data_IF_369602339738
#
_entry.id   IF_369602339738
#
_cell.length_a   1.000
_cell.length_b   1.000
_cell.length_c   1.000
_cell.angle_alpha   90.00
_cell.angle_beta   90.00
_cell.angle_gamma   90.00
#
_symmetry.space_group_name_H-M   'P 1'
#
loop_
_entity.id
_entity.type
_entity.pdbx_description
1 polymer ?
#
# COMPACT_ATOMS: atom_id res chain seq x y z
N UNK A 1 -6.19 12.11 10.50
CA UNK A 1 -5.42 11.06 10.66
C UNK A 1 -4.94 10.91 12.38
N UNK A 2 -3.68 11.39 11.52
CA UNK A 2 -2.27 11.37 12.95
C UNK A 2 -3.21 12.05 14.37
N UNK A 3 -3.64 13.03 14.17
CA UNK A 3 -4.56 13.61 15.50
C UNK A 3 -5.17 12.96 16.57
N UNK A 4 -6.21 12.30 15.52
CA UNK A 4 -7.07 11.30 16.43
C UNK A 4 -6.79 9.82 16.76
N UNK A 5 -5.33 9.90 15.99
CA UNK A 5 -4.76 8.41 16.21
C UNK A 5 -3.80 8.59 17.68
N UNK A 6 -3.31 9.94 17.84
CA UNK A 6 -2.32 10.84 18.88
C UNK A 6 -3.47 10.77 20.01
N UNK A 7 -4.84 11.58 19.86
CA UNK A 7 -5.14 12.23 20.99
C UNK A 7 -6.88 11.50 21.69
N UNK A 8 -7.31 10.90 20.48
CA UNK A 8 -8.34 9.82 21.13
C UNK A 8 -8.23 8.66 21.23
N UNK A 9 -7.22 8.01 21.60
CA UNK A 9 -7.25 6.19 22.11
C UNK A 9 -7.94 6.41 23.67
N UNK A 10 -8.57 5.02 23.62
CA UNK A 10 -9.05 4.85 24.70
C UNK A 10 -8.34 4.13 25.85
N UNK A 11 -8.80 4.96 26.84
CA UNK A 11 -8.18 4.61 28.12
C UNK A 11 -7.56 3.45 28.41
N UNK A 12 -5.88 2.99 28.38
CA UNK A 12 -5.33 1.93 28.56
C UNK A 12 -4.64 1.27 27.19
N UNK A 13 -5.01 2.35 26.58
CA UNK A 13 -4.56 1.56 25.23
C UNK A 13 -3.16 2.20 24.53
N UNK A 14 -1.87 2.03 24.81
CA UNK A 14 -1.07 2.49 24.54
C UNK A 14 -0.05 2.08 22.99
N UNK A 15 0.70 2.59 22.77
CA UNK A 15 0.87 2.73 20.69
C UNK A 15 1.13 1.32 20.81
N UNK A 16 2.16 0.37 21.52
CA UNK A 16 2.41 -0.78 21.04
C UNK A 16 1.10 -2.19 21.38
N UNK A 17 0.28 -1.28 21.88
CA UNK A 17 -1.26 -2.33 22.00
C UNK A 17 -2.39 -1.75 20.55
N UNK A 18 -1.63 -0.95 20.23
CA UNK A 18 -2.70 -0.29 18.50
C UNK A 18 -2.27 -2.12 17.57
N UNK A 19 -3.52 -2.00 17.29
CA UNK A 19 -4.15 -3.06 16.19
C UNK A 19 -3.16 -2.36 15.29
N UNK A 20 -2.26 -3.61 14.15
CA UNK A 20 -1.43 -3.42 13.66
C UNK A 20 -1.86 -2.37 11.84
N UNK A 21 -3.14 -2.60 12.44
CA UNK A 21 -3.85 -1.40 11.00
C UNK A 21 -3.83 -0.09 11.43
N UNK A 22 -3.86 -0.08 12.50
CA UNK A 22 -4.09 1.49 12.82
C UNK A 22 -2.30 1.81 12.57
N UNK A 23 -1.23 1.29 13.01
CA UNK A 23 0.14 1.39 12.82
C UNK A 23 0.70 2.08 10.98
N UNK A 24 -0.19 1.17 10.67
CA UNK A 24 -0.05 0.95 9.28
C UNK A 24 -0.77 2.78 8.63
N UNK A 25 -1.83 2.82 8.94
CA UNK A 25 -2.70 4.33 8.25
C UNK A 25 -2.19 5.35 9.27
N UNK A 26 -1.57 5.16 10.60
CA UNK A 26 -0.52 5.89 11.01
C UNK A 26 1.23 6.87 10.48
N UNK A 27 1.38 5.56 9.82
CA UNK A 27 2.74 5.59 9.49
C UNK A 27 2.08 6.35 7.73
N UNK A 28 1.48 5.83 6.99
CA UNK A 28 0.82 6.29 5.99
C UNK A 28 0.16 7.75 6.22
N UNK A 29 -0.57 8.02 7.10
CA UNK A 29 -0.94 9.51 7.32
C UNK A 29 0.40 10.31 7.34
N UNK A 30 1.64 10.22 8.05
CA UNK A 30 2.89 10.81 8.20
C UNK A 30 3.64 10.92 6.61
N UNK A 31 3.77 9.40 5.69
CA UNK A 31 4.46 9.78 4.31
C UNK A 31 3.34 10.61 3.77
N UNK A 32 2.20 10.85 3.61
CA UNK A 32 1.52 12.10 3.32
C UNK A 32 1.61 12.91 3.35
N UNK A 33 2.13 13.64 4.71
CA UNK A 33 2.05 14.88 4.41
C UNK A 33 3.74 15.47 4.34
N UNK A 34 4.43 14.55 4.01
CA UNK A 34 5.83 14.36 4.24
C UNK A 34 6.18 14.72 2.52
N UNK A 35 5.44 13.82 2.05
CA UNK A 35 5.53 14.05 -0.08
C UNK A 35 4.77 14.45 -0.44
N UNK A 36 3.22 15.14 0.43
CA UNK A 36 2.52 15.92 -0.65
C UNK A 36 3.13 17.34 -1.16
N UNK A 37 3.47 18.07 -0.10
CA UNK A 37 4.25 18.90 -0.61
C UNK A 37 5.01 19.22 -1.87
N UNK A 38 6.14 18.37 -1.91
CA UNK A 38 6.82 17.83 -2.96
C UNK A 38 6.07 17.73 -4.11
N UNK A 39 5.54 17.03 -4.60
CA UNK A 39 4.70 16.73 -5.73
C UNK A 39 3.51 18.09 -6.29
N UNK A 40 3.25 18.85 -5.02
CA UNK A 40 2.64 20.17 -5.08
C UNK A 40 3.56 21.12 -6.17
N UNK A 41 4.72 20.95 -5.28
CA UNK A 41 5.61 21.72 -5.64
C UNK A 41 5.98 21.83 -7.58
N UNK A 42 6.41 20.17 -7.78
CA UNK A 42 6.82 19.86 -9.12
C UNK A 42 6.06 20.27 -10.26
N UNK A 43 4.64 19.92 -10.02
CA UNK A 43 3.54 20.85 -10.33
C UNK A 43 3.27 22.22 -10.89
N UNK A 44 3.59 22.79 -9.54
CA UNK A 44 3.65 24.03 -10.24
C UNK A 44 4.73 24.81 -10.79
N UNK A 45 6.01 24.10 -10.79
CA UNK A 45 7.26 24.62 -11.33
C UNK A 45 6.60 24.19 -13.09
N UNK A 46 6.01 22.73 -13.25
CA UNK A 46 5.99 22.87 -14.68
C UNK A 46 4.63 23.88 -15.18
N UNK A 47 3.56 23.75 -13.93
CA UNK A 47 2.64 24.21 -14.67
C UNK A 47 3.39 26.29 -14.71
N UNK A 48 4.11 27.02 -14.03
CA UNK A 48 5.19 27.99 -13.97
C UNK A 48 5.76 28.05 -15.58
N UNK A 49 6.56 26.94 -15.82
CA UNK A 49 7.48 27.02 -17.44
C UNK A 49 6.47 26.69 -18.05
N UNK A 50 5.20 26.12 -18.31
CA UNK A 50 4.44 26.15 -19.16
C UNK A 50 3.65 27.25 -19.64
N UNK A 51 3.09 28.02 -18.64
CA UNK A 51 2.05 29.42 -18.53
C UNK A 51 2.87 30.35 -17.74
N UNK A 52 3.56 30.71 -17.32
CA UNK A 52 4.50 32.23 -16.59
C UNK A 52 6.13 32.22 -17.11
N UNK A 53 6.32 31.53 -18.80
CA UNK A 53 7.61 31.33 -19.11
C UNK A 53 8.47 31.48 -18.09
N UNK A 54 9.27 30.58 -16.98
CA UNK A 54 9.88 30.38 -16.20
C UNK A 54 10.59 29.14 -16.93
N UNK A 55 11.51 28.70 -16.12
CA UNK A 55 12.23 27.76 -16.74
C UNK A 55 13.36 26.74 -16.02
N UNK A 56 12.47 26.12 -15.45
CA UNK A 56 12.80 25.28 -14.03
C UNK A 56 13.17 24.00 -15.04
N UNK A 57 12.98 23.56 -15.64
CA UNK A 57 13.13 22.25 -16.46
C UNK A 57 13.86 22.32 -17.58
N UNK A 58 13.20 23.48 -18.61
CA UNK A 58 13.79 23.86 -20.05
C UNK A 58 15.26 24.28 -20.05
N UNK A 59 15.99 23.14 -20.56
CA UNK A 59 17.29 23.18 -21.05
C UNK A 59 17.63 24.34 -21.93
N UNK A 60 17.23 24.96 -22.45
CA UNK A 60 17.14 25.98 -23.07
C UNK A 60 17.30 27.33 -22.78
N UNK A 61 16.46 26.97 -21.22
CA UNK A 61 16.56 29.31 -20.48
C UNK A 61 17.33 28.38 -19.25
N UNK A 62 18.00 27.29 -19.70
CA UNK A 62 19.36 26.57 -18.11
C UNK A 62 18.59 26.01 -17.21
N UNK A 63 17.37 25.24 -17.38
CA UNK A 63 16.98 24.86 -16.28
C UNK A 63 16.91 23.11 -16.54
N UNK A 64 16.90 21.89 -15.61
CA UNK A 64 17.58 20.89 -15.97
C UNK A 64 16.28 19.97 -15.79
N UNK A 65 15.89 19.03 -16.98
CA UNK A 65 15.04 17.84 -17.04
C UNK A 65 15.03 16.85 -16.00
N UNK A 66 16.68 16.62 -15.43
CA UNK A 66 16.74 15.50 -14.62
C UNK A 66 16.83 15.98 -12.87
N UNK A 67 16.52 17.31 -12.89
CA UNK A 67 16.12 17.87 -11.60
C UNK A 67 14.62 17.22 -11.50
N UNK A 68 13.88 17.47 -12.68
CA UNK A 68 12.55 17.04 -12.51
C UNK A 68 12.03 15.70 -12.32
N UNK A 69 13.10 14.81 -12.22
CA UNK A 69 12.93 13.31 -12.10
C UNK A 69 13.38 12.99 -10.88
N UNK A 70 14.15 13.72 -10.06
CA UNK A 70 14.56 13.46 -8.90
C UNK A 70 13.65 14.11 -7.83
N UNK A 71 12.82 15.30 -8.12
CA UNK A 71 12.04 15.94 -7.28
C UNK A 71 10.42 15.15 -7.83
N UNK A 72 10.29 14.57 -8.64
CA UNK A 72 8.79 13.83 -8.85
C UNK A 72 9.29 12.51 -8.03
N UNK A 73 10.42 11.44 -8.52
CA UNK A 73 10.46 10.28 -7.72
C UNK A 73 10.71 10.14 -6.67
N UNK A 74 11.22 11.18 -5.75
CA UNK A 74 11.64 11.55 -4.12
C UNK A 74 9.67 11.80 -3.84
N UNK A 75 8.50 11.86 -4.59
CA UNK A 75 7.69 11.81 -3.87
C UNK A 75 7.09 10.58 -4.50
N UNK A 76 6.96 10.41 -5.63
CA UNK A 76 6.85 8.92 -6.15
C UNK A 76 7.05 7.50 -5.12
N UNK A 77 8.19 7.32 -4.87
CA UNK A 77 8.73 6.46 -4.41
C UNK A 77 7.88 6.05 -2.96
N UNK A 78 8.10 6.98 -2.22
CA UNK A 78 7.36 7.16 -0.71
C UNK A 78 5.88 6.84 -1.13
N UNK A 79 5.15 7.12 -2.37
CA UNK A 79 3.62 7.15 -2.83
C UNK A 79 3.70 5.82 -2.70
N UNK A 80 4.32 4.74 -3.77
CA UNK A 80 4.10 3.36 -3.48
C UNK A 80 3.96 2.55 -2.40
N UNK A 81 4.92 2.98 -1.12
CA UNK A 81 4.27 2.75 -0.26
C UNK A 81 3.28 3.17 1.03
N UNK A 82 2.69 4.38 0.47
CA UNK A 82 1.41 4.99 0.76
C UNK A 82 0.42 4.00 0.43
N UNK A 83 0.28 3.36 -0.49
CA UNK A 83 -0.64 2.37 -1.38
C UNK A 83 -0.58 1.45 -0.79
N UNK A 84 0.53 0.25 -0.72
CA UNK A 84 0.71 -0.88 -0.04
C UNK A 84 0.87 -1.18 1.61
N UNK A 85 1.19 0.03 2.55
CA UNK A 85 0.83 -0.02 3.84
C UNK A 85 -0.36 -0.59 4.34
N UNK A 86 -1.48 0.45 3.87
CA UNK A 86 -2.92 -0.10 4.09
C UNK A 86 -3.08 -1.20 4.37
N UNK A 87 -2.79 -2.14 3.16
CA UNK A 87 -2.93 -3.45 2.47
C UNK A 87 -2.32 -4.15 3.57
N UNK A 88 -1.15 -3.84 3.95
CA UNK A 88 -0.43 -5.20 5.23
C UNK A 88 -1.05 -5.11 6.10
N UNK A 89 -1.90 -3.69 6.62
CA UNK A 89 -2.08 -3.79 7.79
C UNK A 89 -3.56 -4.39 7.77
N UNK A 90 -4.50 -4.55 6.62
CA UNK A 90 -5.25 -5.53 6.33
C UNK A 90 -5.27 -6.80 6.57
N UNK A 91 -4.06 -7.39 6.09
CA UNK A 91 -3.55 -8.84 5.42
C UNK A 91 -3.08 -9.29 7.06
N UNK A 92 -2.60 -7.97 8.08
CA UNK A 92 -2.46 -8.47 9.16
C UNK A 92 -3.92 -7.94 10.63
N UNK A 93 -4.59 -8.08 9.93
CA UNK A 93 -5.77 -8.02 10.43
C UNK A 93 -6.96 -9.64 10.00
N UNK A 94 -6.57 -9.57 8.93
CA UNK A 94 -7.32 -11.31 8.30
C UNK A 94 -6.80 -12.38 8.40
N UNK A 95 -5.41 -12.32 8.60
CA UNK A 95 -4.46 -13.80 9.14
C UNK A 95 -5.15 -14.04 10.05
N UNK A 96 -4.47 -13.66 11.62
CA UNK A 96 -5.10 -13.88 12.49
C UNK A 96 -6.13 -14.43 12.73
N UNK A 97 -7.16 -13.56 12.19
CA UNK A 97 -8.57 -14.01 12.53
C UNK A 97 -9.03 -15.28 12.14
N UNK A 98 -8.40 -15.49 11.13
CA UNK A 98 -9.16 -16.70 10.39
C UNK A 98 -8.39 -17.99 10.41
N UNK A 99 -6.78 -17.40 10.47
CA UNK A 99 -5.64 -18.92 11.27
C UNK A 99 -6.26 -18.80 13.06
N UNK A 100 -7.30 -18.29 13.72
CA UNK A 100 -7.59 -18.51 14.88
C UNK A 100 -6.25 -18.55 16.12
N UNK A 101 -4.94 -17.39 15.79
CA UNK A 101 -4.05 -17.15 16.45
C UNK A 101 -3.80 -16.02 16.45
N UNK A 102 -2.92 -15.69 17.44
CA UNK A 102 -2.29 -14.38 17.42
C UNK A 102 -1.36 -14.08 16.84
N UNK A 103 -1.11 -13.08 15.81
CA UNK A 103 -0.04 -12.46 15.04
C UNK A 103 1.33 -12.67 15.94
N UNK A 104 1.79 -13.30 14.84
CA UNK A 104 3.32 -13.79 15.35
C UNK A 104 4.00 -12.75 15.18
N UNK A 105 4.82 -12.40 15.82
CA UNK A 105 6.00 -11.16 16.01
C UNK A 105 5.65 -9.69 15.61
N UNK A 106 4.47 -9.39 16.37
CA UNK A 106 3.76 -8.11 16.98
C UNK A 106 4.82 -7.13 16.44
N UNK A 107 5.88 -7.03 17.82
CA UNK A 107 6.70 -6.01 17.73
C UNK A 107 7.58 -5.53 16.61
N UNK A 108 8.13 -7.16 16.35
CA UNK A 108 9.27 -7.19 14.35
C UNK A 108 8.33 -6.67 13.71
N UNK A 109 7.09 -6.60 13.14
CA UNK A 109 5.88 -5.78 12.37
C UNK A 109 5.79 -4.46 12.22
N UNK A 110 5.81 -3.74 14.09
CA UNK A 110 5.80 -2.19 14.30
C UNK A 110 6.98 -1.81 13.32
N UNK A 111 7.86 -2.19 13.84
CA UNK A 111 9.30 -1.76 13.52
C UNK A 111 9.70 -2.61 12.11
N UNK A 112 9.08 -3.25 11.72
CA UNK A 112 9.04 -3.79 10.07
C UNK A 112 8.87 -2.27 9.15
N UNK A 113 7.35 -2.00 9.70
CA UNK A 113 6.65 -0.98 8.77
C UNK A 113 7.23 0.56 9.30
N UNK A 114 7.92 0.57 10.46
CA UNK A 114 8.31 1.73 11.02
C UNK A 114 9.96 1.75 10.02
N UNK A 115 10.46 0.78 9.49
CA UNK A 115 11.74 0.72 8.86
C UNK A 115 11.71 1.14 7.32
N UNK A 116 10.75 0.75 6.57
CA UNK A 116 10.31 1.08 5.70
C UNK A 116 9.61 2.20 5.51
N UNK A 117 8.73 2.97 6.24
CA UNK A 117 8.77 4.47 6.27
C UNK A 117 10.16 5.42 6.36
N UNK A 118 10.71 5.10 7.03
CA UNK A 118 12.21 5.84 7.04
C UNK A 118 13.08 5.53 6.10
N UNK A 119 13.12 4.27 5.31
CA UNK A 119 13.81 4.05 3.90
C UNK A 119 13.25 4.67 2.99
N UNK A 120 11.71 4.83 2.90
CA UNK A 120 10.93 5.40 1.78
C UNK A 120 12.04 6.88 1.04
N UNK A 121 12.76 7.38 2.17
CA UNK A 121 13.16 8.60 1.88
C UNK A 121 14.66 8.48 1.39
N UNK A 122 15.07 7.27 1.26
CA UNK A 122 16.32 6.74 0.98
C UNK A 122 16.61 6.45 -0.05
N UNK A 123 15.99 6.20 -1.16
CA UNK A 123 15.41 5.25 -2.12
C UNK A 123 15.44 5.55 -3.47
N UNK A 124 14.57 6.80 -3.73
CA UNK A 124 14.10 7.46 -4.92
C UNK A 124 14.70 7.25 -6.08
N UNK A 125 16.37 7.56 -5.95
CA UNK A 125 17.28 7.23 -7.67
C UNK A 125 17.28 5.80 -8.24
N UNK A 126 16.92 5.15 -7.32
CA UNK A 126 16.93 4.07 -8.13
C UNK A 126 16.13 3.53 -9.29
N UNK A 127 14.82 4.84 -9.35
CA UNK A 127 14.10 4.91 -10.89
C UNK A 127 15.04 5.63 -11.70
N UNK A 128 16.38 5.61 -11.31
CA UNK A 128 17.15 6.79 -12.00
C UNK A 128 18.29 6.46 -12.42
N UNK A 129 18.67 4.78 -12.59
CA UNK A 129 20.02 4.48 -12.59
C UNK A 129 20.69 4.24 -14.11
N UNK A 130 19.74 5.00 -15.36
CA UNK A 130 19.93 5.06 -16.69
C UNK A 130 20.30 6.68 -16.77
N UNK A 131 20.13 7.12 -15.96
CA UNK A 131 20.41 8.96 -15.90
C UNK A 131 21.47 9.23 -15.81
N UNK A 132 22.57 8.43 -15.61
CA UNK A 132 24.33 8.84 -15.77
C UNK A 132 24.47 9.25 -14.32
N UNK A 133 23.77 8.60 -13.33
CA UNK A 133 24.53 9.02 -12.34
C UNK A 133 25.55 8.32 -11.62
N UNK A 134 26.59 9.47 -10.65
CA UNK A 134 28.03 8.85 -10.06
C UNK A 134 27.57 7.39 -9.25
N UNK A 135 28.43 6.67 -9.98
CA UNK A 135 28.55 4.94 -9.39
C UNK A 135 28.74 5.34 -7.93
N UNK A 136 29.55 5.93 -7.20
CA UNK A 136 28.63 6.02 -6.21
C UNK A 136 27.57 6.17 -5.38
N UNK A 137 26.52 7.24 -5.81
CA UNK A 137 25.49 7.45 -5.26
C UNK A 137 24.82 6.13 -6.50
N UNK A 138 24.88 5.54 -7.14
CA UNK A 138 24.22 3.87 -7.70
C UNK A 138 23.91 3.04 -6.48
N UNK A 139 25.86 2.70 -6.04
CA UNK A 139 25.99 1.93 -5.13
C UNK A 139 24.88 1.96 -3.53
N UNK A 140 25.06 3.33 -3.39
CA UNK A 140 24.35 4.02 -2.37
C UNK A 140 22.72 3.66 -2.01
N UNK A 141 22.23 4.14 -3.57
CA UNK A 141 20.90 3.86 -3.60
C UNK A 141 20.66 2.18 -3.84
N UNK A 142 21.61 1.49 -4.47
CA UNK A 142 21.40 -0.03 -4.92
C UNK A 142 20.89 -0.89 -3.32
N UNK A 143 21.90 -0.70 -2.40
CA UNK A 143 22.16 -0.94 -1.20
C UNK A 143 21.03 -0.38 -0.25
N UNK A 144 20.59 0.73 -0.15
CA UNK A 144 19.32 1.26 0.62
C UNK A 144 18.27 0.19 -0.28
N UNK A 145 17.67 0.40 -1.50
CA UNK A 145 16.66 -0.29 -2.23
C UNK A 145 17.00 -2.12 -1.59
N UNK A 146 17.65 -2.52 -1.91
CA UNK A 146 17.96 -3.99 -1.40
C UNK A 146 17.47 -3.68 0.22
N UNK A 147 18.36 -3.44 0.99
CA UNK A 147 17.94 -3.27 2.42
C UNK A 147 16.63 -2.88 2.82
N UNK A 148 15.33 -2.52 1.78
CA UNK A 148 13.85 -2.56 2.17
C UNK A 148 13.67 -4.21 1.98
N UNK A 149 14.19 -4.72 1.12
CA UNK A 149 13.01 -5.94 1.08
C UNK A 149 13.43 -7.18 2.48
N UNK A 150 14.36 -6.19 3.30
CA UNK A 150 14.46 -7.06 4.63
C UNK A 150 13.32 -6.93 5.57
N UNK A 151 12.64 -5.83 6.58
CA UNK A 151 11.87 -5.56 6.55
C UNK A 151 10.21 -6.04 6.07
N UNK A 152 10.62 -6.19 4.54
CA UNK A 152 9.62 -6.70 4.03
C UNK A 152 9.55 -8.58 3.98
N UNK A 153 10.29 -8.75 3.80
CA UNK A 153 10.73 -10.11 4.23
C UNK A 153 10.13 -10.76 5.27
N UNK A 154 10.55 -10.17 6.46
CA UNK A 154 9.95 -10.27 8.26
C UNK A 154 8.60 -10.44 8.01
N UNK A 155 7.73 -9.29 7.50
CA UNK A 155 6.67 -9.43 7.33
C UNK A 155 5.93 -10.73 6.74
N UNK A 156 6.39 -11.20 5.80
CA UNK A 156 6.11 -12.45 5.43
C UNK A 156 6.33 -12.87 5.80
N UNK A 157 7.42 -13.38 6.63
CA UNK A 157 7.80 -14.48 7.30
C UNK A 157 6.98 -14.79 8.56
N UNK A 158 6.55 -13.38 9.12
CA UNK A 158 5.70 -13.42 10.30
C UNK A 158 3.98 -14.14 9.99
N UNK A 159 3.43 -13.58 9.09
CA UNK A 159 2.28 -13.99 8.22
C UNK A 159 2.15 -15.51 8.11
N UNK A 160 3.19 -16.21 7.16
CA UNK A 160 3.57 -17.36 6.81
C UNK A 160 3.55 -17.88 8.53
N UNK A 161 4.09 -17.78 9.62
CA UNK A 161 4.67 -18.39 11.01
C UNK A 161 2.97 -18.36 11.72
N UNK A 162 2.30 -16.84 11.37
CA UNK A 162 0.98 -17.09 12.06
C UNK A 162 0.28 -17.65 11.33
N UNK A 163 -0.02 -18.33 10.10
CA UNK A 163 -1.08 -19.16 10.01
C UNK A 163 -0.34 -20.50 10.06
N UNK A 164 1.33 -21.11 10.33
CA UNK A 164 1.69 -21.95 10.64
C UNK A 164 0.82 -23.04 12.36
N UNK A 165 0.64 -24.03 12.22
CA UNK A 165 -0.30 -24.43 13.23
C UNK A 165 -1.24 -23.65 13.80
N UNK A 166 -2.04 -23.32 12.89
CA UNK A 166 -3.44 -22.43 13.20
C UNK A 166 -4.71 -23.25 12.48
N UNK A 167 -5.58 -23.17 12.82
CA UNK A 167 -7.12 -23.59 12.83
C UNK A 167 -7.64 -22.80 11.64
N UNK A 168 -6.80 -22.95 10.43
CA UNK A 168 -6.96 -22.04 8.85
C UNK A 168 -8.49 -22.23 8.72
N UNK A 169 -9.90 -21.61 8.08
CA UNK A 169 -10.85 -21.52 7.46
C UNK A 169 -10.93 -20.84 6.28
N UNK A 170 -10.96 -21.04 5.09
CA UNK A 170 -10.83 -20.78 3.99
C UNK A 170 -11.98 -19.98 3.28
N UNK A 171 -12.40 -19.14 3.99
CA UNK A 171 -13.59 -18.07 3.81
C UNK A 171 -12.64 -16.96 2.41
N UNK A 172 -13.61 -16.46 1.67
CA UNK A 172 -13.42 -15.23 0.37
C UNK A 172 -11.87 -14.61 1.31
N UNK A 173 -12.06 -13.98 2.43
CA UNK A 173 -10.89 -12.83 2.76
C UNK A 173 -9.54 -13.64 3.02
N UNK A 174 -9.36 -14.86 3.34
CA UNK A 174 -8.41 -15.58 3.76
C UNK A 174 -7.52 -15.87 2.32
N UNK A 175 -8.80 -16.43 1.64
CA UNK A 175 -8.06 -16.93 -0.35
C UNK A 175 -7.50 -15.79 -0.88
N UNK A 176 -7.87 -14.35 -0.67
CA UNK A 176 -7.49 -13.36 -0.78
C UNK A 176 -6.19 -12.88 -0.08
N UNK A 177 -6.20 -13.35 1.11
CA UNK A 177 -4.74 -12.98 2.07
C UNK A 177 -3.89 -14.05 1.90
N UNK A 178 -3.81 -15.12 1.31
CA UNK A 178 -2.71 -16.00 0.94
C UNK A 178 -2.68 -15.50 -0.64
N UNK A 179 -3.58 -15.21 -1.36
CA UNK A 179 -3.16 -15.20 -3.49
C UNK A 179 -1.97 -13.75 -3.33
N UNK A 180 -2.63 -12.71 -2.13
CA UNK A 180 -1.64 -11.21 -1.70
C UNK A 180 -0.21 -12.22 -1.46
N UNK A 181 0.19 -13.01 -0.36
CA UNK A 181 1.10 -12.81 0.33
C UNK A 181 1.91 -14.24 -0.46
N UNK A 182 1.47 -15.12 -1.86
CA UNK A 182 2.13 -15.36 -2.70
C UNK A 182 2.37 -14.49 -4.03
N UNK A 183 1.83 -13.69 -4.26
CA UNK A 183 2.10 -12.88 -5.56
C UNK A 183 2.95 -11.64 -5.26
N UNK A 184 2.84 -10.86 -4.03
CA UNK A 184 3.52 -10.07 -3.28
C UNK A 184 4.81 -10.72 -3.25
N UNK A 185 5.37 -11.86 -2.36
CA UNK A 185 6.63 -12.26 -2.56
C UNK A 185 7.49 -12.44 -4.26
N UNK A 186 6.41 -13.12 -5.12
CA UNK A 186 7.18 -12.83 -7.00
C UNK A 186 7.22 -11.52 -6.94
N UNK A 187 6.76 -10.94 -6.67
CA UNK A 187 6.77 -9.50 -7.35
C UNK A 187 7.67 -8.96 -6.36
N UNK A 188 7.65 -8.85 -5.47
CA UNK A 188 9.53 -8.20 -4.12
C UNK A 188 10.40 -9.51 -4.92
N UNK A 189 10.37 -10.53 -4.88
CA UNK A 189 11.84 -10.97 -6.00
C UNK A 189 12.27 -10.01 -7.08
N UNK A 190 11.62 -10.17 -7.57
CA UNK A 190 11.66 -9.27 -8.68
C UNK A 190 11.94 -8.07 -8.67
N UNK A 191 11.44 -7.65 -7.34
CA UNK A 191 12.16 -5.92 -7.70
C UNK A 191 13.21 -6.10 -6.80
N UNK A 192 13.86 -6.91 -5.81
CA UNK A 192 15.37 -6.95 -5.62
C UNK A 192 16.19 -7.30 -7.10
N UNK A 193 15.73 -8.11 -7.87
CA UNK A 193 16.25 -7.45 -9.51
C UNK A 193 16.69 -6.57 -10.18
N UNK A 194 15.86 -5.66 -9.75
CA UNK A 194 14.74 -4.08 -9.97
C UNK A 194 16.39 -3.15 -9.23
N UNK A 195 15.97 -4.01 -8.03
CA UNK A 195 17.59 -2.81 -7.08
C UNK A 195 18.91 -3.06 -7.20
N UNK A 196 19.57 -4.27 -8.12
CA UNK A 196 20.49 -3.95 -8.76
C UNK A 196 20.86 -3.33 -9.66
N UNK A 197 21.60 -2.36 -9.30
CA UNK A 197 22.15 -1.37 -10.73
C UNK A 197 22.36 -2.04 -11.68
N UNK A 198 23.49 -2.89 -12.08
CA UNK A 198 23.59 -3.76 -13.12
C UNK A 198 22.30 -4.32 -13.89
N UNK A 199 22.23 -4.95 -12.96
CA UNK A 199 20.92 -5.97 -13.85
C UNK A 199 19.65 -4.95 -13.90
N UNK A 200 19.56 -3.88 -13.64
CA UNK A 200 18.98 -3.01 -13.89
C UNK A 200 18.89 -2.12 -15.04
N UNK A 201 20.18 -1.96 -15.97
CA UNK A 201 20.64 -1.38 -16.71
C UNK A 201 19.82 -2.27 -17.89
N UNK A 202 19.86 -3.70 -17.81
CA UNK A 202 19.22 -4.63 -19.03
C UNK A 202 17.37 -4.55 -18.79
N UNK A 203 17.19 -4.26 -17.19
CA UNK A 203 15.51 -4.36 -17.10
C UNK A 203 14.77 -3.03 -17.42
N UNK A 204 15.30 -1.78 -17.54
CA UNK A 204 15.11 -0.37 -17.05
C UNK A 204 14.42 -0.09 -18.48
N UNK A 205 12.82 0.63 -17.89
CA UNK A 205 12.06 0.61 -19.10
C UNK A 205 11.31 -0.76 -19.92
N UNK A 206 11.92 -1.93 -19.37
CA UNK A 206 11.08 -2.93 -20.54
C UNK A 206 9.62 -3.26 -19.78
N UNK A 207 8.86 -4.54 -20.22
CA UNK A 207 7.73 -4.84 -19.87
C UNK A 207 8.30 -5.79 -18.49
N UNK A 208 9.52 -5.99 -18.03
CA UNK A 208 9.78 -6.37 -16.52
C UNK A 208 9.26 -5.42 -15.65
N UNK A 209 9.91 -4.48 -15.50
CA UNK A 209 9.40 -3.38 -14.62
C UNK A 209 7.66 -3.42 -14.48
N UNK A 210 7.49 -3.29 -15.77
CA UNK A 210 5.97 -3.38 -15.91
C UNK A 210 5.04 -4.56 -15.15
N UNK A 211 5.89 -5.46 -15.21
CA UNK A 211 5.18 -7.00 -14.51
C UNK A 211 5.62 -6.94 -12.71
N UNK A 212 6.51 -6.49 -12.51
CA UNK A 212 7.44 -6.56 -11.28
C UNK A 212 6.14 -5.76 -10.65
N UNK A 213 5.74 -4.14 -10.93
CA UNK A 213 5.03 -3.29 -10.36
C UNK A 213 3.94 -3.65 -10.28
N UNK A 214 2.95 -4.81 -11.24
CA UNK A 214 1.57 -5.32 -11.29
C UNK A 214 1.48 -6.38 -10.32
N UNK A 215 2.55 -7.29 -10.43
CA UNK A 215 2.72 -8.17 -8.97
C UNK A 215 2.53 -7.54 -7.85
N UNK A 216 3.03 -6.27 -7.52
CA UNK A 216 3.31 -5.99 -5.88
C UNK A 216 1.93 -5.10 -5.72
N UNK A 217 1.16 -4.22 -6.80
CA UNK A 217 0.42 -3.42 -6.54
C UNK A 217 -1.04 -3.75 -6.39
N UNK A 218 -1.26 -4.53 -7.74
CA UNK A 218 -2.64 -5.38 -8.17
C UNK A 218 -2.84 -6.16 -6.71
N UNK A 219 -1.79 -6.69 -6.76
CA UNK A 219 -1.90 -8.11 -5.28
C UNK A 219 -2.70 -6.99 -4.09
N UNK A 220 -1.61 -5.74 -3.90
CA UNK A 220 -1.37 -4.94 -2.74
C UNK A 220 -2.53 -4.45 -2.33
N UNK A 221 -3.38 -3.50 -3.38
CA UNK A 221 -4.01 -2.92 -3.55
C UNK A 221 -5.75 -3.37 -3.56
N UNK A 222 -5.82 -4.44 -4.18
CA UNK A 222 -6.99 -4.48 -5.10
C UNK A 222 -7.09 -6.43 -4.31
N UNK A 223 -6.69 -7.08 -3.50
CA UNK A 223 -7.21 -8.38 -3.02
C UNK A 223 -7.17 -7.62 -1.32
N UNK A 224 -6.30 -6.85 -0.97
CA UNK A 224 -7.23 -6.17 0.44
C UNK A 224 -8.33 -5.47 0.64
N UNK A 225 -8.75 -4.81 -0.41
CA UNK A 225 -9.97 -3.85 -0.30
C UNK A 225 -11.04 -4.83 -0.66
N UNK A 226 -10.61 -5.99 -1.53
CA UNK A 226 -12.10 -7.07 -1.82
C UNK A 226 -12.77 -7.82 -0.37
N UNK A 227 -12.05 -7.69 0.78
CA UNK A 227 -12.73 -8.06 1.95
C UNK A 227 -13.81 -7.23 2.19
N UNK A 228 -13.89 -6.56 1.49
CA UNK A 228 -15.20 -5.47 1.78
C UNK A 228 -17.01 -5.87 1.06
N UNK A 229 -16.23 -6.45 0.35
CA UNK A 229 -17.51 -6.80 -0.58
C UNK A 229 -18.20 -8.32 -0.76
N UNK A 230 -17.76 -8.99 -0.51
CA UNK A 230 -17.86 -10.42 0.25
C UNK A 230 -18.19 -10.74 1.82
N UNK A 231 -17.91 -9.87 2.78
CA UNK A 231 -18.54 -9.98 3.80
C UNK A 231 -19.78 -8.90 3.75
N UNK A 232 -20.95 -9.54 3.59
CA UNK A 232 -22.31 -8.64 3.05
C UNK A 232 -22.63 -7.98 4.21
N UNK A 233 -22.22 -6.88 4.72
CA UNK A 233 -22.21 -5.92 5.50
C UNK A 233 -22.58 -4.99 4.71
N UNK A 234 -23.41 -4.56 4.32
CA UNK A 234 -24.88 -3.56 3.04
C UNK A 234 -24.61 -2.42 4.35
N UNK A 235 -24.99 -2.46 5.89
CA UNK A 235 -25.42 -1.62 6.64
C UNK A 235 -24.90 -2.03 7.92
N UNK A 236 -23.24 -1.96 8.18
CA UNK A 236 -22.89 -2.20 9.24
C UNK A 236 -23.25 -3.56 9.87
N UNK A 237 -22.20 -3.47 11.24
CA UNK A 237 -21.84 -4.45 11.96
C UNK A 237 -23.09 -5.13 12.78
N UNK A 238 -24.14 -4.73 12.42
CA UNK A 238 -25.77 -5.20 12.88
C UNK A 238 -26.47 -6.01 12.56
N UNK A 239 -25.92 -6.25 10.63
CA UNK A 239 -26.65 -7.18 10.08
C UNK A 239 -25.88 -7.87 9.53
N UNK A 240 -25.09 -8.83 9.74
CA UNK A 240 -24.41 -9.89 9.22
C UNK A 240 -25.23 -11.13 8.23
N UNK A 241 -25.66 -11.35 7.32
CA UNK A 241 -25.77 -12.44 7.51
C UNK A 241 -24.98 -13.01 5.86
N UNK A 242 -23.72 -13.82 6.06
CA UNK A 242 -23.10 -14.86 5.44
C UNK A 242 -23.70 -14.93 3.69
N UNK A 243 -23.12 -14.37 3.03
CA UNK A 243 -23.89 -14.92 1.56
C UNK A 243 -23.17 -15.79 1.19
N UNK A 244 -24.29 -17.31 1.13
CA UNK A 244 -23.07 -18.36 1.37
C UNK A 244 -22.49 -18.67 -0.25
N UNK A 245 -21.36 -19.28 -0.27
CA UNK A 245 -20.66 -19.74 -1.52
C UNK A 245 -21.76 -20.46 -2.58
N UNK A 246 -21.14 -19.90 -4.28
CA UNK A 246 -22.05 -20.72 -4.93
C UNK A 246 -21.68 -21.78 -5.24
N UNK A 247 -21.86 -23.03 -4.29
CA UNK A 247 -21.35 -24.54 -4.33
C UNK A 247 -23.08 -25.32 -3.96
N UNK A 248 -24.18 -25.21 -5.10
CA UNK A 248 -24.71 -26.41 -4.42
C UNK A 248 -24.54 -27.65 -4.66
N UNK A 249 -24.44 -28.63 -3.80
CA UNK A 249 -24.86 -29.94 -3.78
C UNK A 249 -25.77 -29.98 -3.18
N UNK A 250 -27.25 -30.53 -3.29
CA UNK A 250 -28.13 -29.86 -2.44
C UNK A 250 -28.58 -30.87 -1.60
N UNK A 251 -29.14 -31.48 -0.40
CA UNK A 251 -29.26 -32.11 0.36
C UNK A 251 -29.12 -32.15 1.88
N UNK A 252 -29.73 -31.62 2.33
CA UNK A 252 -30.68 -31.72 4.09
C UNK A 252 -31.12 -30.65 4.57
N UNK A 253 -31.95 -30.94 5.10
CA UNK A 253 -33.19 -29.96 5.63
C UNK A 253 -33.10 -29.98 7.25
N UNK A 254 -33.31 -28.57 7.65
CA UNK A 254 -34.05 -28.26 9.01
C UNK A 254 -33.39 -28.61 10.45
N UNK A 255 -32.61 -27.71 11.15
CA UNK A 255 -33.98 -27.64 12.78
C UNK A 255 -33.53 -25.99 13.36
N UNK A 256 -33.83 -25.47 13.69
CA UNK A 256 -34.15 -24.02 14.83
C UNK A 256 -33.11 -23.32 15.60
N UNK A 257 -33.33 -22.52 15.70
CA UNK A 257 -33.20 -21.36 16.75
C UNK A 257 -32.45 -21.08 17.55
N UNK A 258 -31.25 -20.19 18.23
CA UNK A 258 -32.27 -19.12 19.20
C UNK A 258 -31.31 -17.96 19.47
N UNK A 259 -32.13 -16.82 20.10
CA UNK A 259 -32.18 -15.33 19.72
C UNK A 259 -30.76 -15.43 20.85
N UNK A 260 -30.35 -13.66 20.56
CA UNK A 260 -29.74 -12.96 21.58
C UNK A 260 -29.33 -11.33 21.67
N UNK A 261 -30.10 -10.92 22.25
CA UNK A 261 -30.18 -9.44 22.23
C UNK A 261 -29.12 -8.83 22.81
N UNK A 262 -28.70 -7.32 22.77
CA UNK A 262 -28.44 -6.15 23.26
C UNK A 262 -28.02 -4.90 22.95
N UNK A 263 -28.50 -4.13 23.21
CA UNK A 263 -27.73 -2.38 22.69
C UNK A 263 -26.86 -1.68 22.92
N UNK A 264 -25.81 -1.17 21.98
CA UNK A 264 -24.82 -0.68 22.51
C UNK A 264 -24.40 0.46 21.21
N UNK A 265 -24.95 1.45 21.62
CA UNK A 265 -23.85 3.62 21.23
C UNK A 265 -24.16 3.59 19.62
N UNK A 266 -24.61 4.92 19.46
CA UNK A 266 -24.67 5.28 18.51
C UNK A 266 -23.97 6.41 17.92
N UNK A 267 -23.00 6.76 18.71
CA UNK A 267 -22.03 8.12 18.17
C UNK A 267 -20.83 7.66 17.20
N UNK A 268 -20.27 6.60 17.12
CA UNK A 268 -19.16 6.48 16.33
C UNK A 268 -18.99 6.07 14.54
N UNK A 269 -20.76 6.35 14.74
CA UNK A 269 -21.00 6.15 12.77
C UNK A 269 -21.00 7.46 12.05
N UNK A 270 -21.13 8.58 12.48
CA UNK A 270 -21.66 9.87 11.46
C UNK A 270 -19.90 10.01 11.24
N UNK A 271 -18.94 9.97 11.79
CA UNK A 271 -17.66 10.17 11.05
C UNK A 271 -17.07 9.00 9.88
N UNK A 272 -17.69 7.78 10.54
CA UNK A 272 -17.04 7.02 9.22
C UNK A 272 -17.56 7.06 8.07
N UNK A 273 -18.92 7.47 7.83
CA UNK A 273 -19.49 7.77 6.55
C UNK A 273 -19.26 8.89 6.05
N UNK A 274 -18.51 10.24 6.68
CA UNK A 274 -18.02 11.45 5.49
C UNK A 274 -16.48 10.21 4.93
N UNK A 275 -15.79 9.56 5.53
CA UNK A 275 -14.55 9.11 5.37
C UNK A 275 -14.95 8.64 3.34
N UNK A 276 -16.59 7.68 3.53
CA UNK A 276 -16.78 6.80 2.39
C UNK A 276 -16.72 7.84 0.92
N UNK A 277 -17.21 8.76 1.39
CA UNK A 277 -17.40 10.07 0.34
C UNK A 277 -16.21 10.82 -0.27
N UNK A 278 -14.97 10.99 0.63
CA UNK A 278 -14.40 11.22 0.35
C UNK A 278 -13.29 10.62 -0.47
N UNK A 279 -12.98 8.93 -0.13
CA UNK A 279 -12.18 7.95 -0.49
C UNK A 279 -12.88 7.61 -2.14
N UNK A 280 -14.30 7.86 -2.51
CA UNK A 280 -14.94 7.73 -3.80
C UNK A 280 -14.01 8.67 -4.52
N UNK A 281 -14.54 9.91 -4.52
CA UNK A 281 -13.85 10.97 -5.08
C UNK A 281 -12.45 10.74 -5.59
N UNK A 282 -11.48 10.61 -5.02
CA UNK A 282 -10.05 10.62 -4.83
C UNK A 282 -9.37 9.60 -5.87
N UNK A 283 -9.98 8.33 -5.56
CA UNK A 283 -10.05 7.26 -6.56
C UNK A 283 -10.14 7.02 -7.90
N UNK A 284 -11.27 8.19 -8.27
CA UNK A 284 -11.62 8.19 -9.85
C UNK A 284 -11.10 9.24 -10.54
N UNK A 285 -10.25 10.22 -9.75
CA UNK A 285 -9.67 11.27 -10.51
C UNK A 285 -8.42 10.38 -10.47
N UNK A 286 -7.18 9.74 -9.41
CA UNK A 286 -6.43 8.91 -9.61
C UNK A 286 -6.29 8.34 -10.78
N UNK A 287 -6.89 7.61 -10.94
CA UNK A 287 -7.10 6.70 -12.47
C UNK A 287 -7.17 6.89 -13.37
N UNK A 288 -7.50 8.36 -13.45
CA UNK A 288 -7.60 8.94 -14.65
C UNK A 288 -6.45 9.81 -15.25
N UNK A 289 -5.84 10.01 -14.22
CA UNK A 289 -4.10 10.76 -14.20
C UNK A 289 -3.38 10.07 -14.53
N UNK A 290 -3.22 8.64 -13.97
CA UNK A 290 -2.43 7.32 -14.75
C UNK A 290 -2.34 7.29 -15.90
N UNK A 291 -3.32 6.76 -16.34
CA UNK A 291 -3.97 6.77 -18.03
C UNK A 291 -3.60 7.42 -18.55
N UNK A 292 -3.89 8.82 -18.30
CA UNK A 292 -4.19 9.87 -19.28
C UNK A 292 -1.76 10.09 -19.30
N UNK A 293 -1.33 10.21 -18.36
CA UNK A 293 0.05 10.44 -18.30
C UNK A 293 0.65 9.42 -19.59
N UNK A 294 0.10 7.76 -19.28
CA UNK A 294 0.52 7.18 -19.84
C UNK A 294 0.43 6.93 -21.72
N UNK A 295 -0.41 8.23 -22.21
CA UNK A 295 -1.21 7.88 -23.05
C UNK A 295 -0.56 9.53 -23.97
N UNK A 296 0.45 10.53 -23.24
CA UNK A 296 0.49 11.59 -23.99
C UNK A 296 2.24 11.50 -24.20
N UNK A 297 3.09 10.54 -23.83
CA UNK A 297 4.30 10.52 -24.00
C UNK A 297 4.34 9.66 -25.73
N UNK A 298 3.37 9.04 -26.53
CA UNK A 298 3.56 8.47 -27.55
C UNK A 298 3.29 8.88 -28.68
N UNK A 299 3.30 10.04 -29.05
CA UNK A 299 2.70 10.84 -30.61
C UNK A 299 2.80 12.42 -30.57
N UNK A 300 4.53 12.38 -30.55
CA UNK A 300 5.48 13.38 -31.43
C UNK A 300 7.03 13.28 -31.60
N UNK A 301 7.38 12.70 -32.53
CA UNK A 301 8.49 13.22 -33.19
C UNK A 301 8.77 11.81 -34.34
#
# INVERSE_FOLDING_TARGET
MIVTIMNLRAPGMTYMKMPLFVWTWLITAFLLIAVMPVLAGAVTMVLTDKYFGTSFFDAAGGGDPVMFQHIFWFFGHPEVYIMILPSFGIISAIIPAFSRKKLFGYSSMVYATASIAGLSFLVWAHHMFTTGMPVAAELFFMYCTMLISVPTGVKVFNWVATMWRGSMTFEVPMLFAIAFIVLFTIGGFSGLMLAITPADFQYHDTYFVVAHFHYVLVSGAIFSIMRRRTTGCRNGPATCSMKPSPSGISGVRSSRSTSCSSRCTSWGWRACLAVSRITRCSLLTSMRWSVSAASCLGCRS
#
